data_IF_240856202134
#
_entry.id   IF_240856202134
#
_cell.length_a   1.000
_cell.length_b   1.000
_cell.length_c   1.000
_cell.angle_alpha   90.00
_cell.angle_beta   90.00
_cell.angle_gamma   90.00
#
_symmetry.space_group_name_H-M   'P 1'
#
loop_
_entity.id
_entity.type
_entity.pdbx_description
1 polymer ?
#
# COMPACT_ATOMS: atom_id res chain seq x y z
N UNK A 1 -1.40 -17.35 -5.26
CA UNK A 1 -0.45 -16.50 -4.80
C UNK A 1 -1.10 -15.84 -3.87
N UNK A 2 -0.84 -14.69 -2.93
CA UNK A 2 -1.68 -13.48 -2.11
C UNK A 2 -1.57 -12.26 -2.76
N UNK A 3 -2.67 -11.61 -2.21
CA UNK A 3 -2.65 -10.03 -2.71
C UNK A 3 -3.12 -9.48 -1.80
N UNK A 4 -2.55 -8.23 -1.67
CA UNK A 4 -2.85 -7.28 -0.73
C UNK A 4 -3.19 -5.71 -1.58
N UNK A 5 -4.43 -5.21 -1.26
CA UNK A 5 -5.13 -4.45 -1.79
C UNK A 5 -5.09 -2.89 -0.91
N UNK A 6 -4.40 -1.65 -0.70
CA UNK A 6 -4.54 -0.59 0.36
C UNK A 6 -5.24 0.35 0.04
N UNK A 7 -6.51 0.68 0.48
CA UNK A 7 -7.01 2.05 -0.19
C UNK A 7 -7.16 3.09 0.30
N UNK A 8 -6.60 4.39 0.47
CA UNK A 8 -6.13 5.79 1.13
C UNK A 8 -6.72 6.54 0.63
N UNK A 9 -7.41 7.72 1.76
CA UNK A 9 -7.58 8.92 1.47
C UNK A 9 -6.51 10.04 2.39
N UNK A 10 -5.54 10.76 1.83
CA UNK A 10 -4.60 11.90 2.51
C UNK A 10 -5.49 12.95 3.05
N UNK A 11 -4.94 13.46 4.26
CA UNK A 11 -5.44 14.79 4.65
C UNK A 11 -5.06 15.70 3.47
N UNK A 12 -4.02 15.55 2.86
CA UNK A 12 -3.75 17.00 1.99
C UNK A 12 -2.56 15.90 0.83
N UNK A 13 -3.21 16.51 -0.51
CA UNK A 13 -1.60 16.10 -1.32
C UNK A 13 -0.78 16.26 -1.36
N UNK A 14 0.35 17.19 -0.55
CA UNK A 14 1.43 16.94 -0.41
C UNK A 14 1.70 15.58 0.57
N UNK A 15 1.21 14.83 0.91
CA UNK A 15 1.15 13.54 1.58
C UNK A 15 1.66 12.57 0.73
N UNK A 16 1.23 12.53 -0.92
CA UNK A 16 1.92 11.53 -1.69
C UNK A 16 3.46 11.61 -1.76
N UNK A 17 4.05 12.49 -1.23
CA UNK A 17 5.69 12.47 -1.33
C UNK A 17 5.93 11.00 -0.49
N UNK A 18 5.54 10.84 0.73
CA UNK A 18 5.44 9.77 1.15
C UNK A 18 5.39 8.02 0.28
N UNK A 19 4.52 8.36 -0.38
CA UNK A 19 3.60 7.08 -1.22
C UNK A 19 5.27 6.91 -2.57
N UNK A 20 5.90 7.62 -3.07
CA UNK A 20 6.86 8.23 -4.05
C UNK A 20 7.91 7.44 -4.17
N UNK A 21 8.40 7.91 -2.93
CA UNK A 21 9.57 6.98 -1.98
C UNK A 21 9.63 5.28 -2.10
N UNK A 22 7.99 5.29 -1.58
CA UNK A 22 7.56 3.33 -1.68
C UNK A 22 7.26 2.79 -2.79
N UNK A 23 6.67 3.61 -3.78
CA UNK A 23 6.86 3.94 -5.57
C UNK A 23 7.89 3.07 -6.29
N UNK A 24 8.88 3.58 -5.70
CA UNK A 24 10.35 4.04 -6.25
C UNK A 24 10.93 2.59 -5.77
N UNK A 25 10.75 1.75 -4.31
CA UNK A 25 11.72 0.59 -4.13
C UNK A 25 11.68 -0.24 -4.98
N UNK A 26 13.06 -0.89 -5.67
CA UNK A 26 12.42 -1.80 -6.52
C UNK A 26 12.42 -3.35 -5.55
N UNK A 27 11.20 -3.50 -6.38
CA UNK A 27 10.62 -5.00 -5.27
C UNK A 27 10.99 -6.27 -6.17
N UNK A 28 12.04 -6.70 -5.65
CA UNK A 28 12.84 -8.00 -6.51
C UNK A 28 12.23 -9.24 -6.27
N UNK A 29 11.43 -9.28 -5.11
CA UNK A 29 10.41 -10.58 -5.00
C UNK A 29 8.88 -10.62 -5.02
N UNK A 30 8.40 -9.59 -4.98
CA UNK A 30 7.20 -9.45 -5.05
C UNK A 30 6.36 -7.95 -6.19
N UNK A 31 5.41 -8.11 -6.70
CA UNK A 31 5.74 -6.66 -7.16
C UNK A 31 4.39 -5.60 -6.90
N UNK A 32 4.57 -4.45 -6.82
CA UNK A 32 3.65 -3.21 -6.12
C UNK A 32 3.47 -2.18 -6.98
N UNK A 33 2.06 -1.87 -7.07
CA UNK A 33 2.17 -0.67 -8.23
C UNK A 33 0.80 0.27 -6.91
N UNK A 34 1.04 1.58 -7.55
CA UNK A 34 0.20 2.41 -7.01
C UNK A 34 0.00 3.25 -7.68
N UNK A 35 -1.89 3.44 -7.46
CA UNK A 35 -2.51 4.52 -8.23
C UNK A 35 -2.99 5.34 -7.51
N UNK A 36 -2.82 6.45 -8.03
CA UNK A 36 -3.78 7.76 -8.01
C UNK A 36 -4.88 8.19 -8.72
N UNK A 37 -6.22 8.03 -7.88
CA UNK A 37 -7.20 8.34 -8.23
C UNK A 37 -8.10 9.28 -8.09
N UNK A 38 -7.20 10.29 -7.45
CA UNK A 38 -7.96 11.41 -7.10
C UNK A 38 -6.79 12.60 -6.41
N UNK A 39 -7.04 13.79 -6.04
CA UNK A 39 -5.95 14.80 -5.63
C UNK A 39 -5.50 14.22 -4.09
N UNK A 40 -6.39 13.46 -3.67
CA UNK A 40 -5.45 12.81 -2.03
C UNK A 40 -5.98 11.68 -2.26
N UNK A 41 -6.31 11.02 -3.30
CA UNK A 41 -7.34 9.42 -3.20
C UNK A 41 -6.14 8.67 -3.89
N UNK A 42 -5.93 7.53 -3.39
CA UNK A 42 -5.27 6.67 -4.22
C UNK A 42 -5.44 5.26 -3.72
N UNK A 43 -4.70 3.94 -4.06
CA UNK A 43 -4.54 2.93 -3.80
C UNK A 43 -3.55 2.29 -4.30
N UNK A 44 -3.45 0.63 -3.68
CA UNK A 44 -1.78 0.33 -3.88
C UNK A 44 -2.81 -1.39 -4.14
N UNK A 45 -1.81 -1.88 -5.04
CA UNK A 45 -2.10 -3.52 -4.87
C UNK A 45 -0.72 -3.78 -5.29
N UNK A 46 -0.34 -4.91 -3.99
CA UNK A 46 1.01 -5.87 -3.79
C UNK A 46 0.25 -7.04 -4.13
N UNK A 47 1.21 -8.52 -4.81
CA UNK A 47 1.03 -9.42 -5.05
C UNK A 47 2.10 -10.25 -4.76
N UNK A 48 2.05 -11.14 -4.00
CA UNK A 48 3.36 -11.86 -3.17
C UNK A 48 2.95 -13.54 -3.63
N UNK A 49 4.17 -14.03 -4.09
CA UNK A 49 3.79 -15.56 -4.28
C UNK A 49 3.45 -16.52 -2.80
N UNK A 50 3.23 -15.49 -1.71
CA UNK A 50 2.82 -16.02 -0.53
C UNK A 50 2.24 -15.16 0.50
N UNK A 51 1.42 -15.65 1.26
CA UNK A 51 1.04 -14.83 2.59
C UNK A 51 2.35 -14.37 3.90
N UNK A 52 3.37 -15.59 3.69
CA UNK A 52 4.89 -15.20 4.55
C UNK A 52 5.35 -14.27 4.04
N UNK A 53 5.02 -14.36 2.86
CA UNK A 53 5.73 -13.08 2.35
C UNK A 53 5.31 -12.13 2.05
N UNK A 54 4.06 -11.72 2.39
CA UNK A 54 3.40 -10.67 2.22
C UNK A 54 3.36 -10.31 4.16
N UNK A 55 3.07 -10.86 5.04
CA UNK A 55 3.58 -10.52 6.18
C UNK A 55 5.24 -9.64 6.48
N UNK A 56 6.07 -10.56 5.87
CA UNK A 56 7.82 -10.25 5.65
C UNK A 56 7.74 -8.44 5.23
N UNK A 57 6.89 -8.37 3.86
CA UNK A 57 7.06 -7.30 3.37
C UNK A 57 5.75 -6.06 3.93
N UNK A 58 6.17 -5.38 5.26
CA UNK A 58 4.76 -4.99 5.36
C UNK A 58 5.23 -3.38 5.78
N UNK A 59 6.53 -2.75 5.20
CA UNK A 59 7.21 -0.92 5.55
C UNK A 59 6.27 -0.09 4.70
N UNK A 60 5.52 -0.22 3.52
CA UNK A 60 4.40 1.05 3.08
C UNK A 60 3.36 0.77 3.80
N UNK A 61 2.29 -0.53 4.44
CA UNK A 61 1.58 -0.81 4.84
C UNK A 61 1.79 0.13 6.69
N UNK A 62 3.07 -0.09 7.33
CA UNK A 62 3.33 0.56 8.41
C UNK A 62 3.37 1.93 7.85
N UNK A 63 3.78 2.53 6.96
CA UNK A 63 3.79 4.23 6.48
C UNK A 63 2.48 4.74 6.63
N UNK A 64 1.58 3.78 5.78
CA UNK A 64 0.45 4.37 5.86
C UNK A 64 -0.59 4.26 7.10
N UNK A 65 -0.67 3.02 7.74
CA UNK A 65 -0.98 3.16 8.92
C UNK A 65 -0.72 3.98 10.20
N UNK A 66 0.83 4.20 10.19
CA UNK A 66 1.08 5.52 10.86
C UNK A 66 0.43 7.06 10.52
N UNK A 67 0.11 6.99 9.37
CA UNK A 67 -0.19 7.90 8.70
C UNK A 67 -1.82 8.24 9.65
N UNK A 68 -2.57 6.80 9.10
CA UNK A 68 -3.76 6.90 10.14
C UNK A 68 -3.78 6.90 11.81
N UNK A 69 -2.82 6.59 12.06
CA UNK A 69 -2.99 6.55 13.30
C UNK A 69 -2.88 8.29 13.91
N UNK A 70 -1.97 8.99 13.29
CA UNK A 70 -1.99 10.89 13.20
C UNK A 70 -3.19 11.27 12.75
N UNK A 71 -3.81 10.56 12.32
CA UNK A 71 -5.03 11.34 11.59
C UNK A 71 -4.89 11.72 10.24
N UNK A 72 -3.60 11.82 9.63
CA UNK A 72 -3.64 12.34 8.39
C UNK A 72 -4.13 11.55 7.38
N UNK A 73 -4.62 10.59 7.24
CA UNK A 73 -4.96 9.81 6.39
C UNK A 73 -6.21 8.79 6.95
N UNK A 74 -6.98 8.29 5.54
CA UNK A 74 -8.07 7.13 5.84
C UNK A 74 -7.24 6.13 5.11
N UNK A 75 -7.08 4.91 5.55
CA UNK A 75 -6.56 3.43 4.89
C UNK A 75 -7.32 2.33 5.57
N UNK A 76 -7.99 1.44 4.43
CA UNK A 76 -8.46 0.30 3.99
C UNK A 76 -7.34 -0.40 3.79
N UNK A 77 -7.41 -2.11 4.17
CA UNK A 77 -6.76 -2.97 3.60
C UNK A 77 -7.80 -3.86 3.35
N UNK A 78 -7.43 -4.54 2.31
CA UNK A 78 -8.19 -5.96 2.38
C UNK A 78 -7.14 -6.59 1.48
N UNK A 79 -6.75 -7.85 2.19
CA UNK A 79 -5.85 -9.09 1.30
C UNK A 79 -6.62 -10.20 1.42
N UNK A 80 -6.00 -11.26 0.66
CA UNK A 80 -6.79 -12.49 0.38
C UNK A 80 -5.53 -13.81 -0.56
N UNK A 81 -6.03 -14.82 -0.62
CA UNK A 81 -5.58 -15.43 -1.54
C UNK A 81 -5.86 -15.55 -2.67
N UNK A 82 -5.12 -16.30 -4.12
CA UNK A 82 -5.59 -16.13 -5.44
C UNK A 82 -6.86 -17.48 -5.42
N UNK A 83 -7.94 -17.25 -5.65
CA UNK A 83 -8.66 -18.28 -6.14
C UNK A 83 -8.37 -18.91 -7.24
N UNK A 84 -8.00 -20.08 -6.77
CA UNK A 84 -7.12 -21.16 -8.30
C UNK A 84 -8.32 -22.00 -8.89
#
# INVERSE_FOLDING_TARGET
MYGRVISFTLLAPSLWSILDIAAKANTTDFSRQIFKSGDNVGYVIEVFSSKDQAGKNIELLKSLQGLKEQGMAKVQVTEGEEVT
#
